data_IF_846324157283
#
_entry.id   IF_846324157283
#
_cell.length_a   1.000
_cell.length_b   1.000
_cell.length_c   1.000
_cell.angle_alpha   90.00
_cell.angle_beta   90.00
_cell.angle_gamma   90.00
#
_symmetry.space_group_name_H-M   'P 1'
#
loop_
_entity.id
_entity.type
_entity.pdbx_description
1 polymer ?
#
# COMPACT_ATOMS: atom_id res chain seq x y z
N UNK A 1 8.73 -14.68 -26.23
CA UNK A 1 8.09 -14.08 -25.32
C UNK A 1 8.45 -14.85 -23.66
N UNK A 2 7.37 -15.85 -24.00
CA UNK A 2 7.42 -17.02 -22.63
C UNK A 2 8.47 -17.42 -22.20
N UNK A 3 8.78 -18.05 -23.37
CA UNK A 3 9.94 -19.29 -23.49
C UNK A 3 11.23 -18.60 -22.58
N UNK A 4 11.50 -17.03 -23.60
CA UNK A 4 12.79 -16.00 -22.63
C UNK A 4 12.26 -16.18 -21.23
N UNK A 5 10.94 -15.86 -20.79
CA UNK A 5 10.58 -15.65 -19.18
C UNK A 5 11.20 -17.31 -18.57
N UNK A 6 10.40 -18.01 -18.82
CA UNK A 6 10.60 -19.66 -18.40
C UNK A 6 12.68 -19.61 -18.53
N UNK A 7 13.23 -19.33 -19.61
CA UNK A 7 14.95 -19.42 -19.29
C UNK A 7 15.05 -18.42 -18.01
N UNK A 8 14.79 -17.31 -17.89
CA UNK A 8 15.26 -16.54 -16.83
C UNK A 8 15.28 -17.04 -15.50
N UNK A 9 13.87 -18.10 -15.50
CA UNK A 9 13.72 -18.67 -13.96
C UNK A 9 14.64 -19.84 -14.07
N UNK A 10 15.10 -20.43 -15.31
CA UNK A 10 15.71 -21.62 -15.18
C UNK A 10 17.51 -21.05 -15.07
N UNK A 11 17.25 -20.01 -15.15
CA UNK A 11 19.25 -19.81 -15.22
C UNK A 11 19.32 -19.09 -14.37
N UNK A 12 18.40 -18.26 -13.18
CA UNK A 12 18.58 -17.47 -12.31
C UNK A 12 18.11 -17.77 -10.96
N UNK A 13 16.76 -18.89 -10.56
CA UNK A 13 15.95 -19.09 -9.87
C UNK A 13 15.04 -18.11 -9.13
N UNK A 14 14.56 -17.50 -10.36
CA UNK A 14 13.49 -16.36 -9.66
C UNK A 14 12.46 -16.81 -9.25
N UNK A 15 11.93 -16.69 -8.45
CA UNK A 15 10.48 -16.89 -7.30
C UNK A 15 9.74 -16.35 -8.42
N UNK A 16 9.25 -16.01 -9.33
CA UNK A 16 8.01 -15.25 -10.29
C UNK A 16 9.07 -13.77 -10.45
N UNK A 17 7.65 -13.24 -11.30
CA UNK A 17 7.59 -11.78 -11.57
C UNK A 17 6.96 -10.92 -11.18
N UNK A 18 6.93 -9.26 -11.65
CA UNK A 18 6.50 -8.61 -11.72
C UNK A 18 5.69 -7.78 -12.81
N UNK A 19 5.19 -7.99 -13.71
CA UNK A 19 4.89 -7.75 -15.00
C UNK A 19 3.72 -6.31 -15.60
N UNK A 20 4.90 -5.29 -16.32
CA UNK A 20 5.00 -4.78 -16.96
C UNK A 20 3.56 -4.11 -17.09
N UNK A 21 2.63 -3.34 -17.58
CA UNK A 21 0.87 -2.76 -18.07
C UNK A 21 0.64 -3.46 -18.56
N UNK A 22 0.14 -4.82 -17.45
CA UNK A 22 -0.40 -6.08 -18.09
C UNK A 22 -1.86 -5.85 -19.21
N UNK A 23 -2.28 -4.75 -19.35
CA UNK A 23 -3.54 -4.45 -19.79
C UNK A 23 -3.24 -4.06 -21.44
N UNK A 24 -1.94 -3.69 -21.44
CA UNK A 24 -1.48 -3.92 -23.09
C UNK A 24 -1.43 -4.79 -24.03
N UNK A 25 -1.32 -6.24 -23.20
CA UNK A 25 -1.08 -7.81 -23.53
C UNK A 25 -2.09 -8.51 -23.42
N UNK A 26 -2.77 -9.18 -24.73
CA UNK A 26 -4.16 -9.62 -24.74
C UNK A 26 -3.72 -10.80 -23.62
N UNK A 27 -4.92 -10.91 -22.94
CA UNK A 27 -5.27 -11.87 -21.67
C UNK A 27 -4.59 -13.20 -22.22
N UNK A 28 -5.13 -13.96 -23.52
CA UNK A 28 -4.73 -15.29 -24.02
C UNK A 28 -2.63 -15.29 -24.02
N UNK A 29 -2.20 -14.17 -24.24
CA UNK A 29 -0.79 -14.49 -23.51
C UNK A 29 -0.44 -14.71 -21.88
N UNK A 30 -1.27 -13.87 -21.06
CA UNK A 30 -1.16 -14.40 -19.42
C UNK A 30 -1.45 -15.83 -19.58
N UNK A 31 -3.18 -15.96 -20.46
CA UNK A 31 -3.32 -17.74 -19.40
C UNK A 31 -2.38 -19.12 -20.02
N UNK A 32 -1.55 -18.41 -21.62
CA UNK A 32 -0.57 -19.13 -21.87
C UNK A 32 0.50 -19.31 -21.23
N UNK A 33 1.24 -18.15 -20.67
CA UNK A 33 2.38 -18.13 -20.05
C UNK A 33 2.12 -18.49 -18.74
N UNK A 34 0.76 -18.56 -17.86
CA UNK A 34 0.66 -19.11 -16.67
C UNK A 34 0.62 -20.74 -16.68
N UNK A 35 -0.20 -21.43 -17.51
CA UNK A 35 -0.07 -22.63 -17.85
C UNK A 35 1.30 -23.01 -18.61
N UNK A 36 2.40 -22.63 -19.33
CA UNK A 36 3.33 -22.97 -19.27
C UNK A 36 4.37 -23.08 -17.79
N UNK A 37 4.36 -21.83 -16.93
CA UNK A 37 4.90 -21.70 -16.19
C UNK A 37 4.31 -23.03 -14.83
N UNK A 38 3.30 -23.18 -14.90
CA UNK A 38 2.37 -24.24 -13.91
C UNK A 38 3.03 -25.60 -14.56
N UNK A 39 3.55 -25.96 -15.68
CA UNK A 39 3.32 -26.91 -16.61
C UNK A 39 5.63 -27.64 -16.65
N UNK A 40 6.12 -26.36 -16.18
CA UNK A 40 7.41 -26.67 -16.20
C UNK A 40 8.02 -26.96 -15.14
N UNK A 41 6.90 -26.11 -14.09
CA UNK A 41 7.49 -25.51 -12.36
C UNK A 41 6.15 -26.22 -11.50
N UNK A 42 5.90 -27.43 -11.72
CA UNK A 42 4.99 -27.96 -10.79
C UNK A 42 5.12 -27.78 -9.47
N UNK A 43 6.15 -28.04 -8.84
CA UNK A 43 6.55 -27.99 -7.51
C UNK A 43 7.14 -26.86 -7.33
N UNK A 44 6.57 -25.91 -8.04
CA UNK A 44 7.33 -24.55 -7.62
C UNK A 44 6.09 -23.37 -6.89
N UNK A 45 6.11 -22.75 -5.95
CA UNK A 45 5.06 -21.74 -6.02
C UNK A 45 5.76 -20.45 -6.63
N UNK A 46 6.13 -20.22 -7.87
CA UNK A 46 5.86 -18.87 -8.79
C UNK A 46 5.06 -18.13 -8.04
N UNK A 47 5.61 -17.14 -8.13
CA UNK A 47 4.17 -16.04 -7.76
C UNK A 47 4.61 -14.78 -8.77
N UNK A 48 3.73 -14.57 -9.46
CA UNK A 48 3.10 -13.64 -10.38
C UNK A 48 1.98 -11.92 -10.17
N UNK A 49 2.49 -10.70 -10.26
CA UNK A 49 2.12 -10.10 -9.93
C UNK A 49 2.22 -9.21 -11.02
N UNK A 50 0.91 -8.55 -11.53
CA UNK A 50 0.92 -8.10 -13.02
C UNK A 50 0.64 -5.97 -12.25
N UNK A 51 0.67 -5.28 -13.33
CA UNK A 51 0.51 -3.75 -12.95
C UNK A 51 -0.44 -3.44 -14.10
N UNK A 52 -1.94 -3.39 -13.54
CA UNK A 52 -3.15 -2.48 -14.68
C UNK A 52 -3.67 -1.47 -13.77
N UNK A 53 -3.65 -0.16 -14.24
CA UNK A 53 -4.52 0.51 -13.87
C UNK A 53 -6.30 0.25 -14.66
N UNK A 54 -7.15 0.70 -13.74
CA UNK A 54 -8.18 0.51 -14.36
C UNK A 54 -9.56 0.05 -12.91
N UNK A 55 -10.93 -0.24 -13.76
CA UNK A 55 -11.69 -0.23 -12.33
C UNK A 55 -11.53 -1.78 -11.97
N UNK A 56 -12.20 -2.19 -10.82
CA UNK A 56 -12.14 -3.29 -10.43
C UNK A 56 -12.01 -4.84 -11.50
N UNK A 57 -13.02 -4.47 -12.29
CA UNK A 57 -13.99 -5.41 -13.50
C UNK A 57 -12.65 -5.70 -14.41
N UNK A 58 -11.82 -4.78 -15.01
CA UNK A 58 -10.47 -4.86 -15.80
C UNK A 58 -9.49 -5.68 -14.77
N UNK A 59 -9.07 -5.16 -13.92
CA UNK A 59 -7.73 -5.28 -12.66
C UNK A 59 -8.35 -6.94 -12.41
N UNK A 60 -9.27 -7.49 -12.01
CA UNK A 60 -10.22 -8.95 -12.01
C UNK A 60 -9.86 -9.49 -12.91
N UNK A 61 -9.81 -9.23 -14.06
CA UNK A 61 -10.07 -10.29 -15.51
C UNK A 61 -8.57 -10.58 -14.99
N UNK A 62 -7.75 -9.95 -14.73
CA UNK A 62 -5.84 -10.73 -14.89
C UNK A 62 -5.67 -11.65 -13.46
N UNK A 63 -6.45 -11.49 -12.77
CA UNK A 63 -6.36 -12.55 -11.69
C UNK A 63 -7.07 -14.06 -11.71
N UNK A 64 -8.20 -14.17 -13.09
CA UNK A 64 -9.03 -15.08 -12.65
C UNK A 64 -8.04 -16.46 -12.88
N UNK A 65 -8.77 -17.57 -13.00
CA UNK A 65 -8.87 -18.84 -13.31
C UNK A 65 -7.72 -19.14 -14.66
N UNK A 66 -6.52 -19.46 -13.98
CA UNK A 66 -5.84 -19.86 -14.71
C UNK A 66 -4.77 -18.38 -15.76
N UNK A 67 -5.29 -17.24 -14.86
CA UNK A 67 -4.12 -16.15 -14.74
C UNK A 67 -3.15 -16.03 -13.60
N UNK A 68 -2.93 -14.44 -13.52
CA UNK A 68 -1.65 -14.20 -12.63
C UNK A 68 -1.99 -14.11 -11.24
N UNK A 69 -1.74 -14.08 -10.27
CA UNK A 69 -1.81 -14.63 -8.93
C UNK A 69 -2.28 -13.07 -8.34
N UNK A 70 -2.05 -12.45 -8.84
CA UNK A 70 -2.52 -10.78 -8.44
C UNK A 70 -2.36 -9.72 -9.09
N UNK A 71 -2.68 -9.00 -8.79
CA UNK A 71 -2.68 -7.21 -9.24
C UNK A 71 -2.05 -6.13 -8.41
N UNK A 72 -1.49 -5.30 -8.96
CA UNK A 72 -1.72 -3.86 -7.54
C UNK A 72 -2.98 -3.53 -7.57
N UNK A 73 -3.37 -2.95 -6.25
CA UNK A 73 -4.88 -2.80 -5.94
C UNK A 73 -4.49 -1.05 -6.00
N UNK A 74 -4.79 -0.94 -7.49
CA UNK A 74 -4.29 1.11 -7.53
C UNK A 74 -5.67 1.47 -6.88
N UNK A 75 -6.79 0.95 -6.65
CA UNK A 75 -8.17 1.91 -6.42
C UNK A 75 -8.14 1.66 -5.08
N UNK A 76 -7.71 0.99 -4.00
CA UNK A 76 -6.98 1.16 -2.57
C UNK A 76 -5.90 2.41 -2.49
N UNK A 77 -4.59 1.84 -2.92
CA UNK A 77 -3.85 2.74 -2.85
C UNK A 77 -4.11 4.40 -3.32
N UNK A 78 -4.96 4.52 -4.62
CA UNK A 78 -5.09 6.02 -4.83
C UNK A 78 -5.93 6.71 -3.98
N UNK A 79 -7.30 6.31 -3.30
CA UNK A 79 -8.43 6.30 -2.14
C UNK A 79 -7.45 6.75 -1.01
N UNK A 80 -6.55 5.93 -0.45
CA UNK A 80 -5.97 5.71 0.83
C UNK A 80 -4.38 7.55 0.63
N UNK A 81 -3.80 7.50 -0.65
CA UNK A 81 -3.66 8.74 -0.66
C UNK A 81 -3.97 9.73 -0.66
N UNK A 82 -5.03 9.82 -1.30
CA UNK A 82 -6.06 11.09 -1.19
C UNK A 82 -6.84 11.84 0.12
N UNK A 83 -7.09 10.09 0.83
CA UNK A 83 -8.02 10.76 1.91
C UNK A 83 -7.00 10.96 3.25
N UNK A 84 -5.66 10.23 2.81
CA UNK A 84 -5.09 10.51 4.32
C UNK A 84 -3.67 11.81 4.07
N UNK A 85 -3.66 12.43 2.58
CA UNK A 85 -3.38 13.08 1.91
C UNK A 85 -3.95 14.40 2.33
N UNK A 86 -5.00 14.69 1.38
CA UNK A 86 -6.12 16.02 1.29
C UNK A 86 -6.99 16.17 2.63
N UNK A 87 -6.67 17.62 2.62
CA UNK A 87 -8.18 17.75 3.88
C UNK A 87 -9.48 17.87 3.26
N UNK A 88 -10.44 16.94 4.05
CA UNK A 88 -11.98 17.58 3.65
C UNK A 88 -12.24 15.96 2.83
N UNK A 89 -11.43 15.01 3.04
CA UNK A 89 -11.57 13.62 2.05
C UNK A 89 -11.89 12.85 3.48
N UNK A 90 -13.02 11.52 3.29
CA UNK A 90 -13.35 10.89 4.22
C UNK A 90 -12.72 9.81 4.36
N UNK A 91 -12.90 9.04 5.67
CA UNK A 91 -12.24 7.87 5.81
C UNK A 91 -13.17 6.45 5.39
N UNK A 92 -14.90 7.12 5.19
CA UNK A 92 -15.60 6.30 4.63
C UNK A 92 -15.23 5.78 2.74
N UNK A 93 -14.75 6.98 2.36
CA UNK A 93 -14.11 6.35 1.06
C UNK A 93 -13.21 5.37 0.98
N UNK A 94 -12.04 4.98 1.61
CA UNK A 94 -10.75 4.21 2.05
C UNK A 94 -11.56 3.07 2.28
N UNK A 95 -12.90 2.76 3.39
CA UNK A 95 -13.86 1.53 3.35
C UNK A 95 -14.50 1.57 2.84
N UNK A 96 -15.40 1.91 1.91
CA UNK A 96 -15.67 1.80 1.09
C UNK A 96 -14.77 0.83 -0.46
N UNK A 97 -13.61 1.74 -0.53
CA UNK A 97 -12.66 0.51 -1.86
C UNK A 97 -12.44 -0.47 -1.18
N UNK A 98 -11.77 -0.71 0.12
CA UNK A 98 -11.65 -1.88 0.44
C UNK A 98 -12.52 -2.88 0.19
N UNK A 99 -13.86 -2.47 0.98
CA UNK A 99 -15.12 -3.44 0.80
C UNK A 99 -15.35 -3.82 -0.60
N UNK A 100 -15.23 -3.06 -1.89
CA UNK A 100 -15.16 -3.37 -3.65
C UNK A 100 -13.85 -4.47 -3.72
N UNK A 101 -12.82 -3.84 -3.09
CA UNK A 101 -11.61 -4.95 -3.46
C UNK A 101 -11.93 -6.15 -2.64
N UNK A 102 -12.37 -6.21 -1.61
CA UNK A 102 -12.67 -7.26 -1.28
C UNK A 102 -13.79 -8.38 -2.01
N UNK A 103 -15.39 -7.73 -2.49
CA UNK A 103 -16.21 -7.87 -2.99
C UNK A 103 -15.43 -8.57 -4.97
N UNK A 104 -14.93 -7.69 -5.63
CA UNK A 104 -14.20 -8.23 -6.71
C UNK A 104 -13.01 -9.25 -6.54
N UNK A 105 -12.05 -9.33 -5.53
CA UNK A 105 -10.70 -10.11 -6.10
C UNK A 105 -11.20 -11.33 -4.74
N UNK A 106 -11.82 -11.34 -3.96
CA UNK A 106 -12.42 -12.21 -2.44
C UNK A 106 -11.15 -11.72 -1.01
N UNK A 107 -12.23 -12.39 -0.29
CA UNK A 107 -11.64 -12.01 0.89
C UNK A 107 -10.17 -12.47 1.32
N UNK A 108 -9.59 -12.98 0.83
CA UNK A 108 -8.50 -13.81 1.05
C UNK A 108 -7.63 -13.63 -0.15
N UNK A 109 -7.52 -12.06 -1.34
CA UNK A 109 -6.67 -11.87 -2.00
C UNK A 109 -5.25 -12.04 -1.94
N UNK A 110 -4.26 -11.85 -2.70
CA UNK A 110 -3.18 -11.80 -2.33
C UNK A 110 -2.79 -10.79 -3.19
N UNK A 111 -3.58 -9.44 -3.64
CA UNK A 111 -3.42 -8.59 -4.31
C UNK A 111 -2.50 -7.36 -3.65
N UNK A 112 -1.73 -6.51 -4.54
CA UNK A 112 -0.85 -5.84 -3.97
C UNK A 112 -0.81 -4.55 -3.57
N UNK A 113 -0.94 -4.32 -1.96
CA UNK A 113 -0.84 -3.07 -1.53
C UNK A 113 0.58 -2.07 -1.70
N UNK A 114 0.08 -1.66 -2.23
CA UNK A 114 1.16 -0.17 -2.48
C UNK A 114 1.42 0.98 -1.34
N UNK A 115 2.66 1.69 -1.25
CA UNK A 115 2.80 2.66 -0.38
C UNK A 115 2.88 3.82 -1.46
N UNK A 116 3.69 3.28 -2.73
CA UNK A 116 4.16 4.35 -3.74
C UNK A 116 4.89 3.61 -4.85
N UNK A 117 5.13 4.03 -5.53
CA UNK A 117 6.40 3.47 -6.31
C UNK A 117 6.67 4.22 -7.88
N UNK A 118 7.68 3.95 -8.71
CA UNK A 118 8.41 4.64 -9.35
C UNK A 118 7.83 5.28 -10.38
N UNK A 119 6.53 5.81 -10.47
CA UNK A 119 6.12 6.59 -11.55
C UNK A 119 4.99 7.19 -10.53
N UNK A 120 4.85 7.46 -9.71
CA UNK A 120 4.14 8.33 -8.76
C UNK A 120 5.41 9.38 -7.86
N UNK A 121 4.56 10.57 -7.65
CA UNK A 121 4.74 11.80 -6.50
C UNK A 121 4.99 10.46 -5.25
N UNK A 122 6.17 10.99 -4.58
CA UNK A 122 5.80 10.49 -3.08
C UNK A 122 4.77 10.75 -2.25
N UNK A 123 4.37 9.98 -1.41
CA UNK A 123 3.39 10.41 -0.67
C UNK A 123 3.67 11.44 0.43
N UNK A 124 4.76 11.32 1.18
CA UNK A 124 5.05 12.13 2.39
C UNK A 124 5.42 14.08 1.18
N UNK A 125 5.49 13.85 0.43
CA UNK A 125 5.64 15.34 -0.46
C UNK A 125 4.75 15.89 -0.23
N UNK A 126 3.57 14.84 -0.93
CA UNK A 126 2.08 15.79 -1.13
C UNK A 126 1.64 15.86 0.06
N UNK A 127 1.40 15.02 0.78
CA UNK A 127 0.98 15.33 2.55
C UNK A 127 1.54 16.59 3.23
N UNK A 128 2.99 16.52 2.83
CA UNK A 128 3.53 17.74 3.22
C UNK A 128 3.43 19.04 2.73
N UNK A 129 2.99 18.95 1.62
CA UNK A 129 2.62 20.30 0.44
C UNK A 129 3.95 20.60 -0.67
N UNK A 130 5.06 19.48 -0.41
CA UNK A 130 6.21 20.41 -0.89
C UNK A 130 5.80 20.28 -2.55
N UNK A 131 5.20 19.41 -2.59
CA UNK A 131 4.44 18.94 -4.19
C UNK A 131 3.20 19.17 -3.96
N UNK A 132 2.12 20.62 -4.82
CA UNK A 132 0.79 20.44 -4.82
C UNK A 132 0.24 18.97 -5.27
N UNK A 133 -1.09 18.64 -5.19
CA UNK A 133 -1.96 17.94 -5.85
C UNK A 133 -2.36 17.95 -7.05
N UNK A 134 -2.72 19.10 -7.65
CA UNK A 134 -2.54 19.53 -9.03
C UNK A 134 -1.59 20.31 -10.11
N UNK A 135 -0.52 19.78 -9.49
CA UNK A 135 1.04 20.18 -9.96
C UNK A 135 1.71 18.94 -10.81
N UNK A 136 1.90 19.08 -11.95
CA UNK A 136 2.67 17.86 -12.63
C UNK A 136 3.92 17.80 -11.65
N UNK A 137 4.00 16.48 -11.13
CA UNK A 137 5.21 15.93 -10.24
C UNK A 137 6.19 15.51 -11.12
N UNK A 138 6.14 15.97 -12.76
CA UNK A 138 7.20 15.14 -13.26
C UNK A 138 8.16 16.17 -13.54
N UNK A 139 7.62 17.78 -13.90
CA UNK A 139 7.85 18.98 -14.38
C UNK A 139 8.38 19.36 -12.97
N UNK A 140 7.92 19.24 -11.55
CA UNK A 140 8.27 19.68 -10.49
C UNK A 140 9.80 19.02 -10.18
N UNK A 141 9.26 17.83 -10.41
CA UNK A 141 11.01 16.86 -10.17
C UNK A 141 12.20 17.69 -10.78
N UNK A 142 11.90 17.84 -11.72
CA UNK A 142 12.92 18.59 -13.23
C UNK A 142 13.56 20.34 -12.65
N UNK A 143 12.62 20.81 -12.17
CA UNK A 143 13.13 21.95 -11.60
C UNK A 143 13.19 22.58 -10.45
N UNK A 144 13.12 21.74 -9.70
CA UNK A 144 13.40 21.81 -8.24
C UNK A 144 14.21 20.84 -7.07
N UNK A 145 14.53 20.72 -6.42
CA UNK A 145 14.91 20.10 -5.46
C UNK A 145 13.66 19.39 -4.29
N UNK A 146 12.68 18.78 -4.35
CA UNK A 146 11.56 18.72 -3.45
C UNK A 146 11.97 17.70 -2.17
N UNK A 147 11.82 18.45 -1.24
CA UNK A 147 11.53 17.99 0.07
C UNK A 147 10.41 17.77 0.85
N UNK A 148 9.99 17.06 1.78
CA UNK A 148 8.85 17.30 2.69
C UNK A 148 7.63 17.84 2.60
N UNK A 149 8.08 19.39 2.73
CA UNK A 149 7.34 20.28 3.02
C UNK A 149 8.40 21.64 1.86
N UNK A 150 7.40 22.52 1.10
CA UNK A 150 7.87 23.87 0.80
C UNK A 150 9.12 24.76 1.53
N UNK A 151 8.58 24.65 2.80
CA UNK A 151 9.38 26.22 3.57
C UNK A 151 9.88 25.61 4.28
N UNK A 152 10.38 24.45 4.81
CA UNK A 152 10.99 23.91 5.75
C UNK A 152 9.95 24.00 6.81
N UNK A 153 8.61 23.92 7.29
CA UNK A 153 7.61 23.71 8.21
C UNK A 153 7.92 22.52 9.11
N UNK A 154 8.72 22.84 10.67
CA UNK A 154 8.95 21.81 11.47
C UNK A 154 7.46 20.64 11.60
N UNK A 155 6.23 21.87 11.59
CA UNK A 155 4.98 21.43 12.25
C UNK A 155 4.50 20.34 11.10
N UNK A 156 4.23 20.76 10.02
CA UNK A 156 3.68 20.58 8.86
C UNK A 156 4.22 18.93 8.13
N UNK A 157 5.59 19.06 8.39
CA UNK A 157 6.92 18.33 8.19
C UNK A 157 6.01 16.67 9.41
N UNK A 158 6.40 17.11 10.61
CA UNK A 158 5.56 16.38 11.64
C UNK A 158 4.31 15.53 11.30
N UNK A 159 3.40 16.23 10.71
CA UNK A 159 2.03 15.90 10.08
C UNK A 159 2.41 15.21 8.81
N UNK A 160 2.70 15.52 8.21
CA UNK A 160 3.21 14.40 6.62
C UNK A 160 4.02 13.37 6.93
N UNK A 161 5.05 13.29 8.02
CA UNK A 161 5.46 12.28 8.54
C UNK A 161 4.16 11.05 9.55
N UNK A 162 3.05 11.77 10.13
CA UNK A 162 2.31 11.21 10.51
C UNK A 162 1.40 10.30 9.74
N UNK A 163 1.17 10.96 8.47
CA UNK A 163 0.14 10.69 7.78
C UNK A 163 0.75 9.51 6.90
N UNK A 164 2.05 9.78 6.43
CA UNK A 164 2.86 8.40 6.43
C UNK A 164 2.64 7.01 7.16
N UNK A 165 2.58 7.11 8.14
CA UNK A 165 2.70 6.37 9.09
C UNK A 165 1.51 5.64 8.77
N UNK A 166 0.22 6.18 9.09
CA UNK A 166 -1.06 6.26 8.79
C UNK A 166 -1.24 5.31 7.25
N UNK A 167 -1.00 5.29 5.95
CA UNK A 167 -0.41 4.96 4.90
C UNK A 167 -0.18 3.42 4.85
N UNK A 168 1.21 3.25 5.85
CA UNK A 168 1.71 2.20 6.32
C UNK A 168 0.97 0.75 7.09
N UNK A 169 0.32 1.81 8.22
CA UNK A 169 -0.69 1.18 8.92
C UNK A 169 -1.86 0.38 8.29
N UNK A 170 -2.26 1.25 7.26
CA UNK A 170 -3.24 0.80 6.50
C UNK A 170 -2.61 -0.41 5.24
N UNK A 171 -1.64 -0.14 4.80
CA UNK A 171 -0.79 -0.95 3.92
C UNK A 171 -0.59 -2.30 4.39
N UNK A 172 -0.21 -2.47 5.69
CA UNK A 172 0.22 -3.55 6.66
C UNK A 172 -0.49 -4.38 7.47
N UNK A 173 -2.16 -3.70 7.49
CA UNK A 173 -3.15 -4.18 8.13
C UNK A 173 -4.15 -4.75 7.34
N UNK A 174 -4.34 -4.09 6.03
CA UNK A 174 -5.69 -4.45 5.36
C UNK A 174 -5.12 -6.23 4.66
N UNK A 175 -6.31 -6.83 4.34
CA UNK A 175 -6.14 -8.20 3.35
C UNK A 175 -5.34 -7.76 1.76
N UNK A 176 -4.29 -8.57 1.45
CA UNK A 176 -3.65 -8.55 0.62
C UNK A 176 -2.24 -8.47 0.91
N UNK A 177 -0.86 -8.35 -0.42
CA UNK A 177 0.58 -8.61 -0.34
C UNK A 177 1.12 -7.26 0.15
N UNK A 178 1.30 -6.46 1.45
CA UNK A 178 2.08 -5.32 1.41
C UNK A 178 3.02 -4.99 0.39
N UNK A 179 3.53 -4.05 -0.31
CA UNK A 179 4.14 -3.71 -0.67
C UNK A 179 5.02 -2.52 -0.74
N UNK A 180 6.02 -2.46 0.21
CA UNK A 180 6.57 -0.89 0.28
C UNK A 180 7.46 -0.43 -0.74
N UNK A 181 7.40 0.75 -1.45
CA UNK A 181 8.46 1.40 -2.00
C UNK A 181 9.58 1.65 -1.19
N UNK A 182 10.51 1.47 -2.23
CA UNK A 182 11.74 1.98 -1.26
C UNK A 182 12.09 3.22 -1.05
N UNK A 183 12.30 3.36 0.16
CA UNK A 183 12.59 4.80 0.79
C UNK A 183 11.32 5.27 1.64
N UNK A 184 10.05 4.40 0.93
CA UNK A 184 8.63 5.42 1.93
C UNK A 184 9.34 4.41 3.53
N UNK A 185 9.24 3.78 3.44
CA UNK A 185 9.65 2.68 5.24
C UNK A 185 10.56 3.94 6.28
N UNK A 186 10.99 5.16 5.32
CA UNK A 186 11.19 6.19 6.15
C UNK A 186 11.02 7.55 5.67
N UNK A 187 10.02 7.39 4.86
CA UNK A 187 9.41 9.21 4.38
C UNK A 187 10.52 9.60 3.25
N UNK A 188 11.44 8.78 1.89
CA UNK A 188 11.98 9.45 1.08
C UNK A 188 11.41 10.46 0.97
N UNK A 189 11.16 11.56 0.70
CA UNK A 189 10.75 12.86 -0.23
C UNK A 189 11.11 12.39 -1.79
N UNK A 190 10.05 13.18 -2.30
CA UNK A 190 10.32 13.08 -3.82
C UNK A 190 9.20 14.01 -4.53
N UNK A 191 9.47 14.38 -6.00
CA UNK A 191 8.59 14.31 -7.05
C UNK A 191 8.03 13.31 -7.92
N UNK A 192 7.58 13.38 -9.14
CA UNK A 192 7.59 11.51 -9.70
C UNK A 192 8.63 11.81 -10.50
N UNK A 193 8.64 10.64 -11.04
CA UNK A 193 10.00 10.40 -12.25
C UNK A 193 10.55 11.82 -12.90
N UNK A 194 11.83 12.03 -12.79
CA UNK A 194 12.67 10.55 -12.16
C UNK A 194 13.03 11.22 -10.44
N UNK A 195 12.46 12.21 -9.76
CA UNK A 195 13.34 12.77 -8.34
C UNK A 195 12.61 11.59 -7.35
N UNK A 196 11.61 10.30 -7.92
CA UNK A 196 11.38 9.72 -6.74
C UNK A 196 11.36 8.76 -6.67
N UNK A 197 12.92 8.55 -7.61
CA UNK A 197 13.31 7.16 -7.90
C UNK A 197 15.18 7.31 -6.95
N UNK A 198 15.34 8.70 -6.02
CA UNK A 198 16.55 8.92 -5.16
C UNK A 198 16.77 7.59 -5.08
N UNK A 199 18.54 7.45 -4.95
CA UNK A 199 18.96 6.17 -4.16
C UNK A 199 18.38 6.14 -2.80
N UNK A 200 18.57 4.78 -2.47
CA UNK A 200 18.35 4.11 -0.90
C UNK A 200 19.18 4.87 -0.36
N UNK A 201 18.58 5.32 1.23
CA UNK A 201 20.07 5.75 2.41
C UNK A 201 19.60 5.18 3.19
N UNK A 202 20.86 4.12 3.58
CA UNK A 202 21.45 3.63 4.86
C UNK A 202 21.61 4.18 5.76
N UNK A 203 22.28 5.51 6.20
CA UNK A 203 22.50 6.73 7.00
C UNK A 203 22.09 7.54 7.03
N UNK A 204 22.44 8.75 7.74
CA UNK A 204 21.42 10.18 7.55
C UNK A 204 20.76 10.48 8.05
N UNK A 205 19.61 9.67 8.29
CA UNK A 205 18.59 9.82 8.59
C UNK A 205 17.98 10.78 9.47
N UNK A 206 17.28 11.63 9.28
CA UNK A 206 16.56 12.52 10.37
C UNK A 206 16.18 12.01 11.44
N UNK A 207 15.65 12.62 12.68
CA UNK A 207 14.70 12.24 13.80
C UNK A 207 13.53 11.78 12.93
N UNK A 208 12.52 12.29 12.70
CA UNK A 208 11.42 11.95 11.24
C UNK A 208 11.89 10.81 10.80
N UNK A 209 12.47 10.80 10.15
CA UNK A 209 13.03 9.20 9.18
C UNK A 209 13.30 8.34 10.13
N UNK A 210 13.92 8.38 10.78
CA UNK A 210 14.09 7.48 12.34
C UNK A 210 13.05 6.98 12.48
N UNK A 211 12.27 8.18 13.47
CA UNK A 211 10.62 7.63 14.21
C UNK A 211 9.98 6.42 12.91
N UNK A 212 9.88 6.99 11.70
CA UNK A 212 9.02 6.34 10.83
C UNK A 212 9.49 5.21 10.63
N UNK A 213 10.90 4.79 10.05
CA UNK A 213 11.85 3.93 9.95
C UNK A 213 11.11 2.37 11.17
N UNK A 214 11.61 3.36 12.27
CA UNK A 214 11.08 2.01 13.54
C UNK A 214 9.34 2.18 13.55
N UNK A 215 8.90 2.83 12.82
CA UNK A 215 7.25 2.02 12.76
C UNK A 215 7.01 1.50 12.23
N UNK A 216 8.13 1.40 10.82
CA UNK A 216 7.19 0.74 9.72
C UNK A 216 8.06 -0.48 10.38
N UNK A 217 8.88 -0.89 11.06
CA UNK A 217 9.96 -2.19 11.33
C UNK A 217 9.19 -2.88 12.17
N UNK A 218 8.40 -2.28 13.38
CA UNK A 218 7.37 -2.55 13.96
C UNK A 218 6.35 -3.22 13.64
N UNK A 219 5.52 -2.73 12.22
CA UNK A 219 4.22 -2.86 11.74
C UNK A 219 4.73 -4.33 10.67
N UNK A 220 5.92 -4.04 10.43
CA UNK A 220 6.46 -5.23 9.09
C UNK A 220 6.77 -6.27 10.53
N UNK A 221 6.89 -6.63 11.81
CA UNK A 221 7.33 -7.59 12.31
C UNK A 221 6.06 -7.85 12.89
N UNK A 222 4.85 -6.99 13.46
CA UNK A 222 3.59 -7.34 14.13
C UNK A 222 2.69 -8.09 12.68
N UNK A 223 2.48 -7.95 11.80
CA UNK A 223 2.44 -8.42 10.89
C UNK A 223 2.82 -9.84 10.28
N UNK A 224 3.93 -10.16 10.20
CA UNK A 224 4.31 -11.31 10.22
C UNK A 224 4.41 -12.38 11.13
N UNK A 225 3.85 -12.14 12.55
CA UNK A 225 4.09 -12.22 13.64
C UNK A 225 2.38 -12.51 14.67
N UNK A 226 1.46 -12.17 13.48
CA UNK A 226 0.27 -12.14 13.66
C UNK A 226 -0.80 -13.00 12.75
N UNK A 227 -0.90 -13.91 12.60
CA UNK A 227 -1.69 -14.86 11.93
C UNK A 227 -2.85 -14.09 11.06
N UNK A 228 -3.91 -13.14 12.41
CA UNK A 228 -5.11 -12.76 11.99
C UNK A 228 -4.55 -11.82 10.87
N UNK A 229 -3.36 -10.31 11.21
CA UNK A 229 -2.78 -9.62 10.10
C UNK A 229 -2.58 -10.28 8.84
N UNK A 230 -2.10 -11.86 9.04
CA UNK A 230 -1.81 -12.24 7.43
C UNK A 230 -2.87 -12.86 6.64
N UNK A 231 -3.60 -13.59 7.27
CA UNK A 231 -4.76 -14.43 7.15
C UNK A 231 -6.07 -14.48 7.27
N UNK A 232 -6.53 -13.28 8.23
CA UNK A 232 -7.62 -13.22 9.02
C UNK A 232 -8.71 -12.14 8.11
N UNK A 233 -9.97 -12.94 8.57
CA UNK A 233 -11.26 -12.01 7.59
C UNK A 233 -11.18 -10.34 8.27
N UNK A 234 -11.39 -9.78 6.95
CA UNK A 234 -11.50 -8.33 7.12
C UNK A 234 -13.03 -8.01 7.97
N UNK A 235 -13.55 -7.01 8.54
CA UNK A 235 -14.74 -6.81 9.44
C UNK A 235 -14.26 -5.06 9.36
N UNK A 236 -14.91 -4.45 8.52
CA UNK A 236 -15.23 -3.16 9.46
C UNK A 236 -16.13 -2.63 10.47
N UNK A 237 -15.62 -1.86 11.91
CA UNK A 237 -16.52 -2.43 12.96
C UNK A 237 -16.99 -0.70 12.83
N UNK A 238 -16.35 0.35 12.99
CA UNK A 238 -16.52 1.93 12.64
C UNK A 238 -16.24 2.67 11.68
N UNK A 239 -16.80 3.75 10.85
CA UNK A 239 -16.14 4.96 10.28
C UNK A 239 -16.90 6.10 10.18
N UNK A 240 -15.99 6.80 9.97
CA UNK A 240 -16.90 8.30 9.81
C UNK A 240 -15.86 9.55 9.22
N UNK A 241 -15.71 10.65 8.82
CA UNK A 241 -15.03 11.12 8.04
C UNK A 241 -13.18 11.35 8.38
N UNK A 242 -13.29 11.07 9.72
CA UNK A 242 -11.70 11.15 10.33
C UNK A 242 -11.26 9.70 10.43
N UNK A 243 -11.88 8.70 11.53
CA UNK A 243 -11.59 7.14 11.81
C UNK A 243 -12.09 6.01 10.85
N UNK A 244 -11.16 5.50 10.95
CA UNK A 244 -11.48 3.89 10.21
C UNK A 244 -11.15 2.92 11.75
N UNK A 245 -12.09 2.13 11.78
CA UNK A 245 -11.51 0.58 13.10
C UNK A 245 -12.74 -0.03 12.15
N UNK A 246 -11.42 -1.53 12.18
CA UNK A 246 -11.86 -2.62 12.00
C UNK A 246 -10.65 -4.02 12.29
N UNK A 247 -11.61 -5.10 12.28
CA UNK A 247 -10.95 -6.02 13.13
C UNK A 247 -10.44 -7.06 11.60
N UNK A 248 -9.50 -7.94 12.06
CA UNK A 248 -8.71 -9.10 11.28
C UNK A 248 -9.36 -10.03 11.94
N UNK A 249 -9.16 -11.49 12.18
CA UNK A 249 -9.93 -12.37 12.75
C UNK A 249 -9.47 -13.52 11.99
N UNK A 250 -8.94 -14.52 12.92
CA UNK A 250 -8.52 -16.05 12.46
C UNK A 250 -8.67 -17.01 13.06
N UNK A 251 -9.44 -18.10 13.35
CA UNK A 251 -9.05 -19.29 14.21
C UNK A 251 -9.37 -18.38 15.96
N UNK A 252 -10.67 -17.46 16.09
CA UNK A 252 -11.46 -17.16 17.21
C UNK A 252 -9.60 -15.78 17.75
N UNK A 253 -8.84 -15.72 17.25
CA UNK A 253 -7.63 -14.52 17.38
C UNK A 253 -8.18 -13.15 16.70
N UNK A 254 -8.52 -12.33 17.28
CA UNK A 254 -8.57 -11.07 16.67
C UNK A 254 -7.89 -9.66 17.10
N UNK A 255 -7.45 -9.12 15.88
CA UNK A 255 -6.42 -7.79 15.97
C UNK A 255 -7.57 -6.93 15.64
N UNK A 256 -7.93 -5.89 16.22
CA UNK A 256 -8.41 -4.49 15.96
C UNK A 256 -7.34 -3.40 15.41
N UNK A 257 -7.81 -2.75 14.05
CA UNK A 257 -6.84 -1.37 13.71
C UNK A 257 -7.77 -0.28 13.76
N UNK A 258 -7.64 0.63 14.31
CA UNK A 258 -8.01 1.65 14.59
C UNK A 258 -6.97 3.00 13.87
N UNK A 259 -7.63 3.93 12.80
CA UNK A 259 -6.63 4.86 12.30
C UNK A 259 -7.59 6.05 12.58
N UNK A 260 -6.69 7.30 12.74
CA UNK A 260 -7.82 8.75 13.35
C UNK A 260 -6.92 9.24 12.57
N UNK A 261 -6.84 9.90 10.77
CA UNK A 261 -6.40 11.31 10.38
C UNK A 261 -6.53 12.88 10.58
N UNK A 262 -7.73 12.69 11.75
CA UNK A 262 -8.00 13.99 12.28
C UNK A 262 -7.00 14.68 13.33
N UNK A 263 -7.10 16.12 13.51
CA UNK A 263 -6.18 16.55 14.34
C UNK A 263 -6.44 16.52 15.68
N UNK A 264 -7.44 16.04 16.24
CA UNK A 264 -7.90 16.02 17.50
C UNK A 264 -7.96 14.21 17.97
N UNK A 265 -7.55 13.99 18.82
CA UNK A 265 -7.27 12.45 19.72
C UNK A 265 -9.34 12.05 20.01
N UNK A 266 -9.04 10.72 19.87
CA UNK A 266 -10.78 9.99 19.64
C UNK A 266 -10.77 9.16 20.59
N UNK A 267 -11.75 9.12 21.43
CA UNK A 267 -12.06 7.89 22.07
C UNK A 267 -13.40 7.49 21.69
N UNK A 268 -13.16 6.06 21.37
CA UNK A 268 -14.30 5.15 20.92
C UNK A 268 -14.83 4.33 21.69
N UNK A 269 -16.09 3.59 22.22
CA UNK A 269 -16.84 2.63 22.52
C UNK A 269 -17.40 1.51 21.06
N UNK A 270 -16.40 0.31 20.89
CA UNK A 270 -16.62 0.05 19.53
C UNK A 270 -16.54 -1.45 20.09
N UNK A 271 -17.85 -2.10 20.21
CA UNK A 271 -18.36 -3.55 20.99
C UNK A 271 -18.12 -3.87 22.12
N UNK A 272 -18.53 -2.21 22.98
CA UNK A 272 -18.17 -2.45 24.63
C UNK A 272 -16.11 -2.65 24.94
N UNK A 273 -15.84 -1.77 23.97
CA UNK A 273 -13.85 -2.36 24.00
C UNK A 273 -13.90 -0.62 23.62
N UNK A 274 -13.26 0.20 24.98
CA UNK A 274 -12.48 1.39 24.65
C UNK A 274 -11.70 1.44 24.14
N UNK A 275 -11.66 2.22 22.67
CA UNK A 275 -10.52 2.61 22.39
C UNK A 275 -10.06 3.81 22.16
N UNK A 276 -8.94 4.38 22.62
CA UNK A 276 -8.33 5.54 22.10
C UNK A 276 -7.40 5.83 20.94
N UNK A 277 -7.38 6.59 20.32
CA UNK A 277 -6.76 7.00 18.89
C UNK A 277 -6.18 8.20 19.39
N UNK A 278 -4.80 7.91 18.74
CA UNK A 278 -4.35 9.72 18.99
C UNK A 278 -4.34 10.14 17.55
N UNK A 279 -4.64 11.56 17.68
CA UNK A 279 -4.61 12.66 16.57
C UNK A 279 -3.31 12.28 15.60
N UNK A 280 -3.97 12.35 14.15
CA UNK A 280 -3.15 11.82 13.37
C UNK A 280 -2.29 10.18 13.40
N UNK A 281 -3.21 9.92 14.06
CA UNK A 281 -1.86 8.28 14.40
C UNK A 281 -2.97 7.28 14.59
N UNK A 282 -2.82 6.01 15.15
CA UNK A 282 -3.23 4.71 15.15
C UNK A 282 -3.28 4.00 16.33
N UNK A 283 -4.20 2.97 16.78
CA UNK A 283 -4.54 1.70 17.60
C UNK A 283 -4.48 0.60 17.36
N UNK A 284 -3.57 -0.21 17.63
CA UNK A 284 -4.13 -1.83 17.61
C UNK A 284 -3.83 -2.46 19.00
N UNK A 285 -5.26 -3.25 19.21
CA UNK A 285 -5.31 -4.34 20.27
C UNK A 285 -5.66 -5.76 19.20
N UNK A 286 -4.83 -6.30 20.31
CA UNK A 286 -4.88 -7.61 20.10
C UNK A 286 -5.45 -8.49 21.09
#
# INVERSE_FOLDING_TARGET
MTDTALYWIDKYDFDGYRHDACKHIPLNYWRMFTHKMKTRYPDRSLWMIGETYGDNELIGSYVKTGMLNAQFDFNVYHTAIDVLGKDGESMKSIAKTIDESLASYGAHHTMGNISGNHDKTRFISLAGGAVSWDEDGKAAGWHRQIGVTANADSTRERIAFQKALLLEVLNLTIPGVPCIYQGDEYGQCGANDPDNRRMMRFSGLTANEQWLLGQTKYLTHLRRSSMPLLYGDYRQLYVDDNVLVFSRTYLGQEVVVALNKGAQSVSLDVKGRNIDIPAYGYTIKM
#
